data_IF_364061569917
#
_entry.id   IF_364061569917
#
_cell.length_a   1.000
_cell.length_b   1.000
_cell.length_c   1.000
_cell.angle_alpha   90.00
_cell.angle_beta   90.00
_cell.angle_gamma   90.00
#
_symmetry.space_group_name_H-M   'P 1'
#
loop_
_entity.id
_entity.type
_entity.pdbx_description
1 polymer ?
#
# COMPACT_ATOMS: atom_id res chain seq x y z
N UNK A 1 7.22 -18.63 11.83
CA UNK A 1 6.57 -17.72 10.07
C UNK A 1 8.11 -17.43 9.81
N UNK A 2 7.98 -16.97 8.34
CA UNK A 2 9.28 -16.49 7.41
C UNK A 2 8.76 -14.91 8.08
N UNK A 3 10.10 -14.00 8.20
CA UNK A 3 10.14 -12.93 8.03
C UNK A 3 9.66 -11.90 6.75
N UNK A 4 10.22 -12.89 6.12
CA UNK A 4 9.94 -12.17 4.60
C UNK A 4 10.66 -12.94 3.73
N UNK A 5 10.88 -12.92 2.30
CA UNK A 5 11.25 -13.54 1.20
C UNK A 5 11.94 -12.61 0.44
N UNK A 6 13.58 -13.12 -0.36
CA UNK A 6 14.10 -12.49 -1.12
C UNK A 6 14.74 -12.91 -2.28
N UNK A 7 14.63 -12.19 -3.09
CA UNK A 7 14.78 -13.33 -4.38
C UNK A 7 15.62 -11.70 -5.35
N UNK A 8 16.80 -12.27 -5.81
CA UNK A 8 17.14 -11.67 -7.40
C UNK A 8 17.39 -12.00 -8.97
N UNK A 9 17.75 -11.04 -10.17
CA UNK A 9 17.68 -11.39 -10.92
C UNK A 9 19.25 -13.08 -11.00
N UNK A 10 19.03 -13.83 -11.99
CA UNK A 10 20.09 -15.33 -11.89
C UNK A 10 20.08 -15.73 -11.11
N UNK A 11 19.18 -15.33 -9.96
CA UNK A 11 18.73 -16.71 -8.90
C UNK A 11 18.63 -17.68 -9.30
N UNK A 12 19.30 -18.62 -9.08
CA UNK A 12 18.54 -20.44 -8.99
C UNK A 12 17.60 -20.80 -8.23
N UNK A 13 16.43 -20.13 -8.87
CA UNK A 13 15.38 -20.82 -8.21
C UNK A 13 13.96 -20.77 -8.93
N UNK A 14 13.11 -22.07 -8.77
CA UNK A 14 12.39 -22.60 -9.84
C UNK A 14 11.07 -21.72 -9.01
N UNK A 15 10.06 -21.58 -9.94
CA UNK A 15 8.90 -20.68 -10.08
C UNK A 15 8.18 -21.36 -8.90
N UNK A 16 8.26 -23.18 -8.50
CA UNK A 16 7.26 -24.03 -7.45
C UNK A 16 8.03 -23.21 -6.35
N UNK A 17 8.72 -22.83 -5.70
CA UNK A 17 9.73 -22.69 -4.94
C UNK A 17 9.49 -21.18 -4.76
N UNK A 18 9.35 -20.31 -5.43
CA UNK A 18 8.75 -18.95 -5.44
C UNK A 18 7.42 -18.75 -5.20
N UNK A 19 6.46 -19.74 -5.70
CA UNK A 19 4.71 -19.99 -5.62
C UNK A 19 5.16 -20.58 -3.85
N UNK A 20 5.40 -21.32 -3.32
CA UNK A 20 5.42 -22.10 -1.99
C UNK A 20 5.72 -21.06 -1.17
N UNK A 21 6.85 -19.96 -1.43
CA UNK A 21 7.27 -19.19 -0.13
C UNK A 21 6.13 -18.13 -0.16
N UNK A 22 5.44 -17.61 -1.21
CA UNK A 22 4.00 -16.99 -1.67
C UNK A 22 3.02 -16.78 -0.61
N UNK A 23 2.65 -18.76 -1.21
CA UNK A 23 1.73 -18.94 0.38
C UNK A 23 2.01 -18.79 1.57
N UNK A 24 3.45 -18.90 2.20
CA UNK A 24 3.65 -18.77 3.27
C UNK A 24 3.72 -17.76 3.73
N UNK A 25 4.03 -16.75 3.15
CA UNK A 25 3.79 -15.42 3.07
C UNK A 25 2.31 -14.31 3.38
N UNK A 26 1.16 -15.31 3.34
CA UNK A 26 -0.13 -15.51 3.04
C UNK A 26 -0.83 -14.84 2.07
N UNK A 27 0.29 -14.41 0.79
CA UNK A 27 -0.44 -14.09 -0.95
C UNK A 27 -1.75 -15.20 -1.14
N UNK A 28 -2.13 -14.42 -1.69
CA UNK A 28 -3.54 -15.08 -2.23
C UNK A 28 -3.28 -15.06 -3.99
N UNK A 29 -3.71 -16.64 -4.08
CA UNK A 29 -3.55 -16.96 -5.77
C UNK A 29 -4.83 -16.18 -6.59
N UNK A 30 -4.62 -15.55 -7.94
CA UNK A 30 -5.78 -14.95 -8.42
C UNK A 30 -5.23 -15.68 -10.01
N UNK A 31 -6.52 -15.28 -10.87
CA UNK A 31 -6.29 -15.26 -12.31
C UNK A 31 -5.23 -14.10 -13.12
N UNK A 32 -5.44 -13.05 -12.31
CA UNK A 32 -5.24 -12.07 -12.62
C UNK A 32 -4.17 -11.23 -11.29
N UNK A 33 -3.77 -9.92 -11.37
CA UNK A 33 -3.44 -9.77 -9.88
C UNK A 33 -4.35 -8.26 -9.90
N UNK A 34 -4.96 -7.82 -9.37
CA UNK A 34 -6.03 -6.51 -9.14
C UNK A 34 -5.83 -5.71 -7.68
N UNK A 35 -5.02 -6.65 -6.85
CA UNK A 35 -4.57 -6.16 -5.46
C UNK A 35 -3.59 -6.32 -5.02
N UNK A 36 -3.13 -5.37 -3.78
CA UNK A 36 -2.31 -5.59 -3.24
C UNK A 36 -2.52 -7.13 -2.11
N UNK A 37 -1.24 -7.86 -1.96
CA UNK A 37 -1.48 -8.90 -1.50
C UNK A 37 -2.03 -10.52 -2.50
N UNK A 38 -1.91 -9.83 -3.98
CA UNK A 38 -2.49 -11.29 -4.46
C UNK A 38 -1.28 -11.75 -5.57
N UNK A 39 -1.33 -12.88 -5.91
CA UNK A 39 -0.37 -13.24 -7.30
C UNK A 39 -1.28 -14.18 -8.25
N UNK A 40 -0.46 -13.73 -9.44
CA UNK A 40 -1.04 -15.10 -10.89
C UNK A 40 0.06 -15.53 -11.43
N UNK A 41 -0.26 -16.40 -11.72
CA UNK A 41 0.56 -16.96 -12.91
C UNK A 41 0.09 -17.58 -14.05
N UNK A 42 1.06 -17.24 -15.08
CA UNK A 42 0.91 -17.49 -16.45
C UNK A 42 1.99 -17.86 -17.35
N UNK A 43 2.22 -18.88 -17.70
CA UNK A 43 3.24 -19.54 -18.20
C UNK A 43 4.55 -19.32 -17.44
N UNK A 44 5.57 -18.77 -18.16
CA UNK A 44 7.17 -19.02 -17.26
C UNK A 44 7.19 -17.05 -16.36
N UNK A 45 5.87 -17.00 -16.31
CA UNK A 45 5.91 -15.35 -15.26
C UNK A 45 4.92 -15.73 -13.95
N UNK A 46 5.84 -14.93 -13.33
CA UNK A 46 5.03 -14.73 -11.83
C UNK A 46 4.22 -12.91 -11.75
N UNK A 47 3.14 -12.61 -11.77
CA UNK A 47 2.60 -11.59 -11.50
C UNK A 47 2.69 -11.33 -10.06
N UNK A 48 2.75 -10.17 -8.96
CA UNK A 48 2.58 -10.30 -7.98
C UNK A 48 2.56 -8.70 -7.40
N UNK A 49 1.62 -8.70 -6.28
CA UNK A 49 1.43 -6.88 -5.80
C UNK A 49 1.88 -6.98 -4.36
N UNK A 50 3.42 -6.98 -3.97
CA UNK A 50 3.67 -6.69 -3.04
C UNK A 50 3.32 -5.80 -1.97
N UNK A 51 3.04 -5.77 -0.73
CA UNK A 51 2.37 -4.72 0.19
C UNK A 51 3.68 -3.39 -0.25
N UNK A 52 4.95 -4.09 0.32
CA UNK A 52 6.15 -2.45 0.59
C UNK A 52 6.02 -2.18 -1.18
N UNK A 53 5.29 -2.09 -2.18
CA UNK A 53 5.65 -1.87 -3.28
C UNK A 53 4.20 -1.22 -3.54
N UNK A 54 4.80 0.23 -4.64
CA UNK A 54 3.72 1.03 -5.06
C UNK A 54 3.13 0.25 -6.45
N UNK A 55 3.25 -0.47 -7.27
CA UNK A 55 2.77 -0.89 -8.02
C UNK A 55 3.51 -2.53 -8.31
N UNK A 56 2.44 -3.07 -9.22
CA UNK A 56 2.81 -4.79 -8.92
C UNK A 56 4.25 -5.00 -9.85
N UNK A 57 4.62 -6.29 -9.38
CA UNK A 57 5.88 -6.74 -9.96
C UNK A 57 5.62 -8.45 -10.78
N UNK A 58 6.50 -8.07 -12.27
CA UNK A 58 5.88 -9.34 -12.61
C UNK A 58 7.58 -10.09 -12.53
N UNK A 59 7.72 -11.42 -12.63
CA UNK A 59 8.98 -12.09 -12.28
C UNK A 59 8.87 -13.06 -13.66
N UNK A 60 9.82 -12.75 -14.15
CA UNK A 60 10.38 -13.79 -15.71
C UNK A 60 11.34 -14.97 -15.24
N UNK A 61 10.74 -16.40 -15.57
CA UNK A 61 11.36 -17.44 -14.91
C UNK A 61 12.26 -17.87 -16.25
N UNK A 62 13.17 -18.51 -16.48
CA UNK A 62 14.06 -18.70 -17.84
C UNK A 62 13.94 -20.73 -17.17
N UNK A 63 14.51 -21.33 -18.16
CA UNK A 63 14.54 -23.10 -17.24
C UNK A 63 14.70 -22.97 -15.99
N UNK A 64 16.14 -22.46 -15.11
CA UNK A 64 16.58 -22.55 -13.97
C UNK A 64 16.61 -21.23 -12.98
N UNK A 65 16.65 -20.14 -13.40
CA UNK A 65 16.79 -19.35 -12.73
C UNK A 65 15.68 -18.08 -12.91
N UNK A 66 15.48 -16.96 -12.26
CA UNK A 66 15.14 -15.62 -12.56
C UNK A 66 15.88 -14.54 -13.32
N UNK A 67 15.13 -14.77 -14.37
CA UNK A 67 15.37 -13.89 -16.07
C UNK A 67 15.52 -12.36 -15.76
N UNK A 68 14.43 -12.06 -15.28
CA UNK A 68 14.26 -10.50 -14.74
C UNK A 68 12.62 -9.83 -13.92
N UNK A 69 13.07 -9.02 -13.31
CA UNK A 69 11.77 -8.67 -12.52
C UNK A 69 11.14 -6.99 -12.74
N UNK A 70 10.60 -6.99 -13.27
CA UNK A 70 10.25 -5.41 -13.53
C UNK A 70 8.85 -5.15 -12.74
N UNK A 71 8.71 -3.77 -12.83
CA UNK A 71 6.79 -3.39 -12.43
C UNK A 71 6.45 -3.58 -13.61
N UNK A 72 4.72 -3.18 -13.57
CA UNK A 72 3.96 -2.57 -14.23
C UNK A 72 2.90 -2.46 -13.79
N UNK A 73 2.02 -1.72 -15.03
CA UNK A 73 0.73 -1.08 -14.62
C UNK A 73 -0.70 -1.86 -14.99
N UNK A 74 -1.21 -1.64 -13.69
CA UNK A 74 -2.26 -3.00 -13.56
C UNK A 74 -3.88 -3.50 -14.90
N UNK A 75 -3.49 -1.66 -15.55
CA UNK A 75 -4.49 -0.82 -16.73
C UNK A 75 -4.57 -2.24 -17.64
N UNK A 76 -3.04 -2.15 -18.30
CA UNK A 76 -2.65 -2.63 -19.63
C UNK A 76 -1.82 -3.73 -19.79
N UNK A 77 -1.23 -3.80 -18.65
CA UNK A 77 0.34 -4.35 -18.43
C UNK A 77 1.30 -4.21 -18.74
N UNK A 78 1.46 -2.69 -19.06
CA UNK A 78 2.64 -2.32 -19.47
C UNK A 78 4.22 -2.46 -18.38
N UNK A 79 5.01 -2.89 -18.90
CA UNK A 79 6.14 -3.30 -18.28
C UNK A 79 7.14 -1.92 -18.11
N UNK A 80 7.71 -1.40 -16.59
CA UNK A 80 7.91 -0.33 -16.31
C UNK A 80 9.21 -0.32 -16.15
N UNK A 81 9.96 -0.02 -14.88
CA UNK A 81 11.31 0.28 -14.03
C UNK A 81 11.76 -1.66 -13.84
N UNK A 82 12.96 -1.98 -13.78
CA UNK A 82 13.68 -3.44 -14.25
C UNK A 82 14.09 -3.28 -12.51
N UNK A 83 13.83 -4.11 -11.71
CA UNK A 83 14.61 -4.20 -10.55
C UNK A 83 15.40 -5.25 -10.49
N UNK A 84 16.47 -5.19 -9.71
CA UNK A 84 18.01 -6.56 -9.62
C UNK A 84 17.36 -7.35 -8.28
N UNK A 85 16.76 -6.89 -7.50
CA UNK A 85 16.02 -7.43 -6.51
C UNK A 85 14.94 -7.45 -5.95
N UNK A 86 14.11 -8.10 -5.47
CA UNK A 86 12.37 -8.00 -4.78
C UNK A 86 12.80 -8.39 -3.39
N UNK A 87 12.38 -8.06 -2.58
CA UNK A 87 12.13 -8.25 -0.91
C UNK A 87 10.77 -8.50 -0.55
N UNK A 88 10.08 -9.39 -0.77
CA UNK A 88 8.12 -9.59 -0.03
C UNK A 88 8.46 -9.51 1.24
N UNK A 89 7.41 -8.72 1.76
CA UNK A 89 6.66 -8.91 2.99
C UNK A 89 5.82 -10.24 3.24
N UNK A 90 5.60 -10.66 4.19
CA UNK A 90 4.34 -11.44 4.82
C UNK A 90 3.03 -10.48 4.70
N UNK A 91 1.39 -11.39 4.17
CA UNK A 91 0.20 -10.32 4.75
C UNK A 91 0.57 -11.06 5.84
N UNK A 92 0.71 -9.77 6.71
CA UNK A 92 -0.16 -9.47 8.61
C UNK A 92 -1.29 -9.38 8.17
N UNK A 93 -1.94 -10.47 8.59
CA UNK A 93 -3.34 -10.34 9.34
C UNK A 93 -3.96 -9.04 10.31
N UNK A 94 -2.54 -8.62 10.50
CA UNK A 94 -2.80 -7.28 11.95
C UNK A 94 -3.35 -6.03 11.17
N UNK A 95 -3.62 -5.85 10.00
CA UNK A 95 -4.50 -4.80 9.34
C UNK A 95 -5.97 -4.48 9.89
N UNK A 96 -6.41 -6.12 10.37
CA UNK A 96 -8.11 -6.51 11.61
C UNK A 96 -7.34 -5.69 12.72
N UNK A 97 -6.73 -5.11 12.88
CA UNK A 97 -6.72 -4.71 14.79
C UNK A 97 -8.31 -3.84 13.85
N UNK A 98 -9.16 -4.66 14.52
CA UNK A 98 -10.77 -3.93 14.68
C UNK A 98 -10.43 -3.23 16.12
N UNK A 99 -9.62 -2.13 15.72
CA UNK A 99 -10.27 -0.72 16.69
C UNK A 99 -11.71 -1.32 17.20
N UNK A 100 -11.85 -1.38 18.67
CA UNK A 100 -13.23 -1.18 18.83
C UNK A 100 -14.03 -0.26 18.18
N UNK A 101 -14.41 -0.37 16.76
CA UNK A 101 -15.83 -0.18 16.42
C UNK A 101 -16.93 -0.35 17.68
N UNK A 102 -17.37 0.53 18.20
CA UNK A 102 -18.74 0.47 18.90
C UNK A 102 -19.36 0.84 17.38
N UNK A 103 -20.06 0.22 17.07
CA UNK A 103 -20.93 -0.02 15.98
C UNK A 103 -20.99 1.43 15.18
N UNK A 104 -20.52 2.06 14.50
CA UNK A 104 -20.84 3.39 14.05
C UNK A 104 -21.70 3.11 12.86
N UNK A 105 -23.10 2.73 13.22
CA UNK A 105 -23.40 2.23 12.02
C UNK A 105 -24.31 3.52 11.33
N UNK A 106 -24.02 4.76 11.64
CA UNK A 106 -23.97 5.70 11.00
C UNK A 106 -22.35 6.75 11.34
N UNK A 107 -22.11 6.21 10.43
CA UNK A 107 -20.58 7.56 10.29
C UNK A 107 -20.90 8.77 8.92
N UNK A 108 -21.49 9.78 10.11
CA UNK A 108 -21.49 11.26 9.45
C UNK A 108 -20.32 11.94 9.59
N UNK A 109 -20.34 11.71 8.06
CA UNK A 109 -18.48 12.46 8.15
C UNK A 109 -18.76 13.85 8.57
N UNK A 110 -19.77 14.61 8.66
CA UNK A 110 -19.72 15.43 8.81
C UNK A 110 -20.31 16.14 10.25
N UNK A 111 -20.78 14.84 10.84
CA UNK A 111 -20.66 15.20 12.01
C UNK A 111 -19.36 14.76 13.16
N UNK A 112 -18.43 13.78 12.92
CA UNK A 112 -17.26 13.71 12.54
C UNK A 112 -16.13 15.18 13.02
N UNK A 113 -16.61 15.51 11.72
CA UNK A 113 -15.71 16.82 11.31
C UNK A 113 -16.21 17.77 12.39
N UNK A 114 -17.32 17.99 12.82
CA UNK A 114 -18.29 19.22 13.75
C UNK A 114 -17.70 19.03 14.99
N UNK A 115 -17.26 17.72 15.35
CA UNK A 115 -17.00 17.14 16.86
C UNK A 115 -15.37 17.38 16.89
N UNK A 116 -14.77 17.71 16.61
CA UNK A 116 -13.15 18.27 16.07
C UNK A 116 -12.92 19.09 17.23
N UNK A 117 -12.11 18.78 18.10
CA UNK A 117 -12.42 19.91 18.97
C UNK A 117 -10.41 20.03 18.71
N UNK A 118 -9.91 21.58 19.01
CA UNK A 118 -8.18 21.98 18.90
C UNK A 118 -7.42 20.80 19.85
N UNK A 119 -6.74 20.53 19.28
CA UNK A 119 -5.61 19.37 20.28
C UNK A 119 -6.10 17.89 19.30
N UNK A 120 -7.13 17.71 18.55
CA UNK A 120 -7.02 16.50 18.68
C UNK A 120 -6.29 16.20 17.42
N UNK A 121 -6.05 14.51 17.19
CA UNK A 121 -5.02 14.39 15.81
C UNK A 121 -6.15 14.38 14.95
N UNK A 122 -5.26 14.63 13.82
CA UNK A 122 -6.17 14.64 12.47
C UNK A 122 -5.27 13.63 11.28
N UNK A 123 -5.26 12.88 10.69
CA UNK A 123 -4.72 12.16 9.92
C UNK A 123 -5.11 13.05 8.38
N UNK A 124 -4.29 13.26 7.73
CA UNK A 124 -4.17 13.80 6.29
C UNK A 124 -3.22 13.14 5.18
N UNK A 125 -4.22 12.57 4.47
CA UNK A 125 -3.82 11.59 3.15
C UNK A 125 -2.23 11.93 2.73
N UNK A 126 -1.67 13.18 3.18
CA UNK A 126 -0.50 13.84 1.95
C UNK A 126 0.41 14.09 3.16
N UNK A 127 0.15 14.16 4.32
CA UNK A 127 1.03 14.61 5.52
C UNK A 127 0.97 14.19 6.45
N UNK A 128 0.33 13.06 6.69
CA UNK A 128 0.40 12.07 8.10
C UNK A 128 -0.28 12.71 8.89
N UNK A 129 0.33 12.75 10.02
CA UNK A 129 -0.89 13.02 11.18
C UNK A 129 -0.21 14.30 11.83
N UNK A 130 -1.39 15.54 11.93
CA UNK A 130 -1.19 16.84 12.77
C UNK A 130 -2.30 16.64 13.54
N UNK A 131 -2.21 17.53 14.13
CA UNK A 131 -2.94 18.26 15.34
C UNK A 131 -3.34 19.56 15.01
N UNK A 132 -5.20 19.04 14.93
CA UNK A 132 -6.44 20.19 14.70
C UNK A 132 -5.98 21.60 15.58
N UNK A 133 -5.56 22.95 15.26
CA UNK A 133 -5.35 23.97 15.98
C UNK A 133 -6.38 24.95 15.52
N UNK A 134 -7.72 24.69 15.25
CA UNK A 134 -8.54 25.64 14.94
C UNK A 134 -9.38 25.77 13.29
N UNK A 135 -10.23 26.82 13.45
CA UNK A 135 -10.63 26.94 12.22
C UNK A 135 -10.00 28.75 12.07
N UNK A 136 -9.21 28.80 10.96
CA UNK A 136 -8.72 30.43 10.55
C UNK A 136 -9.79 30.85 9.21
N UNK A 137 -10.09 32.23 9.67
CA UNK A 137 -10.62 33.16 8.42
C UNK A 137 -10.03 33.41 7.17
N UNK A 138 -9.61 33.25 6.23
CA UNK A 138 -8.45 33.99 5.42
C UNK A 138 -9.24 34.68 4.60
N UNK A 139 -8.94 35.53 3.81
CA UNK A 139 -9.76 36.52 2.84
C UNK A 139 -8.78 36.26 1.97
N UNK A 140 -9.76 35.44 0.46
CA UNK A 140 -9.00 35.11 -0.39
C UNK A 140 -10.49 35.51 -1.89
N UNK A 141 -9.58 36.33 -2.50
CA UNK A 141 -9.74 36.86 -3.62
C UNK A 141 -10.89 38.06 -3.27
N UNK A 142 -10.93 38.39 -2.08
CA UNK A 142 -12.12 39.65 -1.46
C UNK A 142 -13.18 38.97 -0.67
N UNK A 143 -13.17 37.19 -0.57
CA UNK A 143 -14.30 36.66 0.27
C UNK A 143 -13.71 36.12 1.39
N UNK A 144 -14.19 35.83 2.60
CA UNK A 144 -13.76 35.55 3.68
C UNK A 144 -14.39 34.46 3.66
N UNK A 145 -13.20 33.30 3.41
CA UNK A 145 -13.43 31.92 3.76
C UNK A 145 -12.70 31.02 4.92
N UNK A 146 -13.33 30.14 5.30
CA UNK A 146 -12.88 29.55 6.78
C UNK A 146 -11.98 28.33 6.03
N UNK A 147 -10.97 28.10 6.52
CA UNK A 147 -9.97 26.88 6.70
C UNK A 147 -9.81 26.34 8.08
N UNK A 148 -9.40 24.92 7.85
CA UNK A 148 -8.96 24.07 9.06
C UNK A 148 -7.45 24.31 9.06
N UNK A 149 -6.69 24.54 10.09
CA UNK A 149 -5.26 24.71 10.80
C UNK A 149 -5.09 23.59 11.13
N UNK A 150 -3.83 22.83 10.67
CA UNK A 150 -3.83 21.85 11.30
C UNK A 150 -2.10 21.32 11.71
N UNK A 151 -1.34 21.55 12.70
CA UNK A 151 0.05 21.62 12.86
C UNK A 151 0.57 20.43 12.54
N UNK A 152 1.56 20.21 11.75
CA UNK A 152 2.57 19.17 11.95
C UNK A 152 3.40 18.76 12.66
N UNK A 153 4.58 17.98 12.92
CA UNK A 153 5.97 18.01 13.90
C UNK A 153 7.03 18.68 13.22
N UNK A 154 6.95 19.30 12.28
CA UNK A 154 8.19 20.27 12.09
C UNK A 154 7.67 21.82 11.87
N UNK A 155 6.11 22.27 12.64
CA UNK A 155 5.84 23.47 12.65
C UNK A 155 5.24 23.89 11.44
N UNK A 156 4.75 23.32 10.49
CA UNK A 156 4.24 23.38 9.29
C UNK A 156 2.60 23.65 9.63
N UNK A 157 1.49 24.42 8.77
CA UNK A 157 0.38 25.02 8.99
C UNK A 157 -0.37 24.99 7.45
#
# INVERSE_FOLDING_TARGET
MKRYFKIKIHQKIGMEEVIQNLFNLNYEKGEEVTRQGEFAVRGNIVDMYPFNFRQPVRIEFGLDAIEAIRGFTLFEGELLESYDELTILPIHEFFEKKYPTEDITEYDPLAAFLSIKKGDYVVHVNYGIGIYKGVRILKVKGENKKYFTIEYAEGEI
#
